data_IF_662830714531
#
_entry.id   IF_662830714531
#
_cell.length_a   1.000
_cell.length_b   1.000
_cell.length_c   1.000
_cell.angle_alpha   90.00
_cell.angle_beta   90.00
_cell.angle_gamma   90.00
#
_symmetry.space_group_name_H-M   'P 1'
#
loop_
_entity.id
_entity.type
_entity.pdbx_description
1 polymer ?
#
# COMPACT_ATOMS: atom_id res chain seq x y z
N UNK A 1 -3.31 -31.59 -21.82
CA UNK A 1 -2.90 -30.50 -20.82
C UNK A 1 -3.18 -29.19 -21.10
N UNK A 2 -3.69 -28.88 -20.21
CA UNK A 2 -4.37 -26.99 -20.16
C UNK A 2 -2.94 -26.01 -19.13
N UNK A 3 -2.52 -25.23 -19.84
CA UNK A 3 -1.67 -24.42 -19.55
C UNK A 3 -2.07 -23.40 -18.74
N UNK A 4 -1.76 -22.96 -17.13
CA UNK A 4 -2.03 -22.16 -16.53
C UNK A 4 -2.13 -20.83 -16.56
N UNK A 5 -1.81 -20.14 -17.55
CA UNK A 5 -1.80 -19.02 -18.61
C UNK A 5 -2.80 -18.68 -18.90
N UNK A 6 -3.77 -19.65 -19.33
CA UNK A 6 -4.76 -19.20 -19.87
C UNK A 6 -6.03 -19.27 -18.96
N UNK A 7 -6.16 -19.79 -17.55
CA UNK A 7 -6.92 -19.68 -16.40
C UNK A 7 -6.33 -18.87 -15.30
N UNK A 8 -5.59 -18.82 -14.80
CA UNK A 8 -4.83 -17.94 -14.10
C UNK A 8 -5.17 -16.23 -14.15
N UNK A 9 -5.04 -16.01 -15.84
CA UNK A 9 -5.12 -14.50 -16.13
C UNK A 9 -6.96 -14.43 -16.22
N UNK A 10 -7.69 -15.52 -16.17
CA UNK A 10 -9.09 -15.28 -16.57
C UNK A 10 -9.66 -15.17 -14.93
N UNK A 11 -8.96 -15.75 -13.90
CA UNK A 11 -9.01 -15.83 -12.54
C UNK A 11 -9.19 -14.68 -12.15
N UNK A 12 -7.56 -13.92 -12.41
CA UNK A 12 -7.32 -12.54 -12.10
C UNK A 12 -7.86 -11.70 -12.25
N UNK A 13 -8.47 -11.88 -13.69
CA UNK A 13 -9.64 -10.25 -13.73
C UNK A 13 -10.98 -10.58 -13.12
N UNK A 14 -11.23 -11.77 -12.86
CA UNK A 14 -12.54 -12.05 -12.00
C UNK A 14 -12.50 -11.88 -10.80
N UNK A 15 -11.46 -12.06 -10.29
CA UNK A 15 -11.35 -11.48 -8.91
C UNK A 15 -11.26 -9.87 -8.22
N UNK A 16 -10.48 -9.12 -9.66
CA UNK A 16 -10.55 -7.86 -9.94
C UNK A 16 -12.15 -7.39 -9.61
N UNK A 17 -12.60 -7.78 -10.94
CA UNK A 17 -13.85 -6.98 -10.99
C UNK A 17 -14.80 -7.66 -9.52
N UNK A 18 -14.41 -8.52 -9.21
CA UNK A 18 -15.44 -8.95 -8.12
C UNK A 18 -15.07 -7.88 -7.01
N UNK A 19 -13.46 -7.29 -6.70
CA UNK A 19 -12.96 -6.11 -5.48
C UNK A 19 -13.59 -5.23 -5.97
N UNK A 20 -13.49 -4.62 -7.40
CA UNK A 20 -14.22 -3.29 -7.88
C UNK A 20 -15.61 -3.24 -7.81
N UNK A 21 -16.28 -4.55 -7.64
CA UNK A 21 -17.72 -4.33 -7.71
C UNK A 21 -18.09 -4.24 -5.96
N UNK A 22 -17.55 -5.14 -5.33
CA UNK A 22 -18.12 -5.02 -3.57
C UNK A 22 -17.79 -3.50 -2.94
N UNK A 23 -16.34 -3.05 -3.82
CA UNK A 23 -15.72 -1.65 -3.49
C UNK A 23 -17.03 -0.58 -3.51
N UNK A 24 -17.16 -0.65 -5.29
CA UNK A 24 -18.20 0.02 -5.89
C UNK A 24 -19.90 0.23 -4.85
N UNK A 25 -19.79 -1.50 -4.52
CA UNK A 25 -22.10 -1.00 -3.62
C UNK A 25 -21.11 -0.16 -2.07
N UNK A 26 -19.85 -0.83 -1.50
CA UNK A 26 -19.75 -0.25 -0.32
C UNK A 26 -19.97 1.53 -0.52
N UNK A 27 -18.95 2.34 -1.22
CA UNK A 27 -18.75 3.44 -2.09
C UNK A 27 -20.21 4.03 -2.20
N UNK A 28 -21.21 3.38 -2.54
CA UNK A 28 -22.61 3.89 -2.77
C UNK A 28 -23.54 3.58 -1.45
N UNK A 29 -22.83 2.77 -0.62
CA UNK A 29 -23.29 2.79 0.59
C UNK A 29 -23.19 4.12 1.15
N UNK A 30 -21.68 4.07 1.50
CA UNK A 30 -21.53 5.14 2.25
C UNK A 30 -21.72 6.49 1.80
N UNK A 31 -21.85 6.88 0.26
CA UNK A 31 -22.15 7.93 -0.46
C UNK A 31 -23.91 8.41 0.05
N UNK A 32 -24.81 7.05 0.19
CA UNK A 32 -26.01 7.35 0.29
C UNK A 32 -26.27 7.15 1.74
N UNK A 33 -25.46 6.59 2.74
CA UNK A 33 -25.65 7.03 4.45
C UNK A 33 -25.71 8.35 4.76
N UNK A 34 -24.29 8.87 4.12
CA UNK A 34 -24.11 10.60 4.39
C UNK A 34 -24.81 11.59 3.75
N UNK A 35 -25.13 11.35 3.10
CA UNK A 35 -26.39 12.18 1.76
C UNK A 35 -28.03 12.03 2.80
N UNK A 36 -28.12 10.63 3.65
CA UNK A 36 -29.35 10.63 4.11
C UNK A 36 -29.07 10.93 5.55
N UNK A 37 -27.80 11.16 6.11
CA UNK A 37 -27.60 11.58 7.33
C UNK A 37 -27.70 13.42 7.66
N UNK A 38 -27.58 13.52 6.33
CA UNK A 38 -27.22 15.66 6.14
C UNK A 38 -28.56 16.07 5.84
N UNK A 39 -29.80 15.25 5.85
CA UNK A 39 -30.94 16.34 5.56
C UNK A 39 -31.13 17.61 5.58
N UNK A 40 -30.73 18.04 6.69
CA UNK A 40 -31.01 19.59 7.23
C UNK A 40 -30.15 20.31 6.42
N UNK A 41 -28.74 19.93 5.84
CA UNK A 41 -27.94 20.96 4.90
C UNK A 41 -28.20 20.96 3.95
N UNK A 42 -27.57 22.55 3.34
CA UNK A 42 -27.83 22.82 1.87
C UNK A 42 -27.12 21.68 0.93
N UNK A 43 -27.53 21.74 -0.03
CA UNK A 43 -27.62 20.66 -1.60
C UNK A 43 -26.09 20.41 -1.36
N UNK A 44 -24.93 22.00 -1.90
CA UNK A 44 -23.93 22.38 -2.04
C UNK A 44 -23.06 21.29 -0.97
N UNK A 45 -23.09 21.76 0.21
CA UNK A 45 -22.89 21.15 1.35
C UNK A 45 -22.96 19.92 1.19
N UNK A 46 -23.80 19.33 0.95
CA UNK A 46 -24.18 17.87 1.19
C UNK A 46 -23.30 17.38 -0.01
N UNK A 47 -23.44 17.92 -1.14
CA UNK A 47 -23.00 17.07 -2.44
C UNK A 47 -21.05 17.48 -2.45
N UNK A 48 -20.54 18.13 -2.02
CA UNK A 48 -19.30 18.72 -0.90
C UNK A 48 -18.79 17.51 0.12
N UNK A 49 -19.85 17.38 0.86
CA UNK A 49 -19.13 15.92 1.84
C UNK A 49 -19.20 14.76 1.48
N UNK A 50 -20.59 14.53 0.35
CA UNK A 50 -20.36 13.33 -0.33
C UNK A 50 -19.28 13.19 -1.28
N UNK A 51 -18.62 14.30 -2.20
CA UNK A 51 -17.48 14.01 -2.98
C UNK A 51 -16.29 13.94 -2.75
N UNK A 52 -16.21 14.81 -1.46
CA UNK A 52 -14.98 15.04 -0.88
C UNK A 52 -15.15 14.41 0.61
N UNK A 53 -15.32 12.97 0.31
CA UNK A 53 -15.22 12.21 1.66
C UNK A 53 -13.89 12.23 2.62
N UNK A 54 -13.20 13.18 2.56
CA UNK A 54 -11.86 13.16 3.07
C UNK A 54 -12.33 13.61 4.87
N UNK A 55 -13.50 14.31 5.17
CA UNK A 55 -13.49 15.08 6.49
C UNK A 55 -14.22 14.45 7.33
N UNK A 56 -15.38 13.78 6.84
CA UNK A 56 -16.46 12.66 7.85
C UNK A 56 -15.98 11.89 8.77
N UNK A 57 -16.10 13.20 9.62
CA UNK A 57 -15.27 11.54 10.93
C UNK A 57 -16.34 10.62 11.11
N UNK A 58 -17.58 10.19 10.91
CA UNK A 58 -18.44 8.68 10.98
C UNK A 58 -17.76 7.77 9.89
N UNK A 59 -17.18 8.84 8.70
CA UNK A 59 -17.10 8.03 7.75
C UNK A 59 -15.94 7.52 7.73
N UNK A 60 -14.70 8.03 8.36
CA UNK A 60 -13.66 7.44 8.60
C UNK A 60 -13.08 6.65 9.45
N UNK A 61 -14.06 6.67 10.66
CA UNK A 61 -14.21 5.64 11.65
C UNK A 61 -14.47 4.43 11.30
N UNK A 62 -15.92 4.85 10.21
CA UNK A 62 -16.19 3.13 9.71
C UNK A 62 -14.85 2.57 8.44
N UNK A 63 -14.25 3.30 7.74
CA UNK A 63 -12.90 3.04 7.13
C UNK A 63 -12.42 1.97 7.54
N UNK A 64 -11.89 2.80 8.95
CA UNK A 64 -10.83 2.05 10.01
C UNK A 64 -11.56 0.48 10.62
N UNK A 65 -12.71 0.51 10.93
CA UNK A 65 -13.62 -1.07 11.03
C UNK A 65 -13.61 -1.68 9.68
N UNK A 66 -13.43 -1.39 8.56
CA UNK A 66 -13.69 -2.31 7.54
C UNK A 66 -11.95 -2.79 7.28
N UNK A 67 -11.38 -1.55 7.71
CA UNK A 67 -10.00 -1.88 7.12
C UNK A 67 -9.51 -3.50 8.42
N UNK A 68 -9.83 -3.12 9.53
CA UNK A 68 -9.29 -3.89 10.67
C UNK A 68 -10.08 -5.38 10.15
N UNK A 69 -11.21 -5.04 9.87
CA UNK A 69 -12.20 -6.20 9.53
C UNK A 69 -11.23 -7.01 8.44
N UNK A 70 -11.15 -6.81 7.09
CA UNK A 70 -10.08 -6.80 6.25
C UNK A 70 -9.07 -7.64 7.07
N UNK A 71 -8.07 -7.04 7.70
CA UNK A 71 -6.77 -7.32 8.16
C UNK A 71 -6.95 -9.00 8.53
N UNK A 72 -8.09 -8.56 9.72
CA UNK A 72 -8.24 -10.34 10.16
C UNK A 72 -8.39 -11.14 9.13
N UNK A 73 -9.53 -10.93 8.14
CA UNK A 73 -9.94 -11.82 7.45
C UNK A 73 -8.72 -12.11 6.59
N UNK A 74 -7.88 -11.42 6.15
CA UNK A 74 -6.49 -11.51 5.68
C UNK A 74 -5.66 -12.47 6.37
N UNK A 75 -5.34 -12.41 7.65
CA UNK A 75 -4.82 -13.35 8.31
C UNK A 75 -5.02 -14.57 8.16
N UNK A 76 -6.64 -14.52 8.54
CA UNK A 76 -6.95 -16.07 8.61
C UNK A 76 -6.90 -16.67 6.86
N UNK A 77 -7.32 -16.12 5.80
CA UNK A 77 -7.18 -17.01 4.35
C UNK A 77 -5.78 -17.17 4.81
N UNK A 78 -4.52 -16.12 4.95
CA UNK A 78 -2.83 -15.95 5.24
C UNK A 78 -2.37 -17.89 5.82
N UNK A 79 -3.28 -18.12 6.98
CA UNK A 79 -2.96 -18.94 7.82
C UNK A 79 -3.42 -20.11 7.28
N UNK A 80 -4.69 -20.58 6.30
CA UNK A 80 -5.44 -21.62 5.62
C UNK A 80 -4.51 -21.84 4.14
N UNK A 81 -3.60 -21.28 3.74
CA UNK A 81 -2.94 -21.10 2.87
C UNK A 81 -1.59 -21.41 2.97
N UNK A 82 -0.98 -21.33 4.40
CA UNK A 82 0.36 -21.48 4.68
C UNK A 82 0.21 -23.29 5.22
N UNK A 83 -1.11 -23.50 5.64
CA UNK A 83 -1.06 -24.85 6.03
C UNK A 83 -1.17 -25.59 4.91
N UNK A 84 -1.95 -25.29 4.00
CA UNK A 84 -1.92 -26.12 2.41
C UNK A 84 -0.69 -26.09 2.06
N UNK A 85 -0.36 -25.27 1.80
CA UNK A 85 1.50 -25.13 1.02
C UNK A 85 2.30 -26.06 2.11
N UNK A 86 2.26 -25.99 3.31
CA UNK A 86 3.40 -27.10 4.48
C UNK A 86 2.94 -28.40 4.05
N UNK A 87 1.48 -28.71 3.72
CA UNK A 87 1.55 -30.12 3.75
C UNK A 87 1.73 -30.78 2.16
N UNK A 88 1.96 -30.23 1.29
CA UNK A 88 2.18 -30.15 -0.46
C UNK A 88 3.15 -30.66 -0.39
N UNK A 89 3.28 -31.83 -1.28
CA UNK A 89 4.47 -32.63 -1.79
C UNK A 89 4.64 -32.71 -3.03
N UNK A 90 5.42 -31.78 -3.65
CA UNK A 90 5.32 -31.54 -5.02
C UNK A 90 6.07 -32.85 -6.15
N UNK A 91 5.28 -33.23 -6.86
CA UNK A 91 5.89 -34.23 -7.48
C UNK A 91 6.19 -33.60 -9.37
N UNK A 92 6.09 -32.69 -9.28
CA UNK A 92 6.36 -32.11 -10.69
C UNK A 92 7.29 -30.35 -10.59
N UNK A 93 8.42 -30.29 -11.33
CA UNK A 93 9.17 -28.95 -11.60
C UNK A 93 8.27 -27.84 -11.76
N UNK A 94 6.89 -27.79 -12.46
CA UNK A 94 6.00 -26.65 -12.49
C UNK A 94 5.25 -26.44 -10.94
N UNK A 95 4.67 -27.24 -10.34
CA UNK A 95 4.38 -27.78 -8.94
C UNK A 95 5.39 -26.67 -7.92
N UNK A 96 7.03 -27.00 -8.63
CA UNK A 96 7.80 -26.62 -7.25
C UNK A 96 8.11 -25.43 -7.49
N UNK A 97 7.60 -24.63 -9.00
CA UNK A 97 8.07 -23.38 -9.12
C UNK A 97 6.76 -22.83 -8.37
N UNK A 98 5.72 -22.71 -8.95
CA UNK A 98 4.42 -22.38 -8.19
C UNK A 98 4.39 -21.89 -7.14
N UNK A 99 4.82 -23.66 -6.34
CA UNK A 99 4.36 -23.53 -4.40
C UNK A 99 5.57 -22.13 -3.90
N UNK A 100 7.27 -22.08 -4.78
CA UNK A 100 7.96 -21.26 -4.44
C UNK A 100 7.79 -19.38 -4.69
N UNK A 101 6.38 -19.59 -6.11
CA UNK A 101 6.06 -18.19 -6.07
C UNK A 101 4.94 -18.00 -5.14
N UNK A 102 4.07 -18.55 -4.68
CA UNK A 102 3.22 -18.75 -3.43
C UNK A 102 3.63 -18.21 -1.98
N UNK A 103 5.10 -18.90 -1.34
CA UNK A 103 5.71 -18.59 -0.44
C UNK A 103 6.33 -17.40 -0.53
N UNK A 104 6.74 -16.67 -1.86
CA UNK A 104 6.99 -15.39 -1.60
C UNK A 104 6.05 -14.80 -1.89
N UNK A 105 5.04 -14.62 -2.16
CA UNK A 105 3.73 -14.25 -1.90
C UNK A 105 3.05 -13.80 -0.87
N UNK A 106 3.52 -15.27 -0.08
CA UNK A 106 2.98 -15.47 1.18
C UNK A 106 3.55 -14.53 2.54
N UNK A 107 5.19 -14.40 2.01
CA UNK A 107 5.78 -13.95 3.26
C UNK A 107 5.87 -12.35 2.60
N UNK A 108 5.59 -11.68 1.49
CA UNK A 108 5.44 -10.14 1.39
C UNK A 108 3.77 -9.87 1.78
N UNK A 109 2.14 -10.76 2.25
CA UNK A 109 1.49 -10.28 2.63
C UNK A 109 1.87 -10.30 3.68
N UNK A 110 2.28 -11.20 4.80
CA UNK A 110 2.71 -11.29 5.83
C UNK A 110 4.10 -10.21 6.55
N UNK A 111 4.57 -10.09 5.53
CA UNK A 111 5.18 -7.79 6.06
C UNK A 111 3.93 -7.18 5.74
N UNK A 112 3.25 -7.03 5.21
CA UNK A 112 2.18 -6.03 5.06
C UNK A 112 1.30 -5.94 5.88
N UNK A 113 1.02 -7.30 6.62
CA UNK A 113 -0.09 -7.17 7.76
C UNK A 113 1.19 -6.64 9.39
N UNK A 114 2.08 -6.84 9.31
CA UNK A 114 2.78 -6.32 10.26
C UNK A 114 3.15 -5.03 10.12
N UNK A 115 2.71 -4.25 8.38
CA UNK A 115 3.17 -3.20 8.38
C UNK A 115 1.79 -2.44 9.07
N UNK A 116 0.51 -3.01 8.49
CA UNK A 116 -0.62 -2.39 8.86
C UNK A 116 -0.98 -2.33 10.59
N UNK A 117 -0.54 -3.73 11.18
CA UNK A 117 -0.33 -3.53 12.36
C UNK A 117 0.51 -2.26 13.42
N UNK A 118 1.80 -2.57 12.56
CA UNK A 118 2.04 -1.30 13.01
C UNK A 118 1.45 0.44 12.55
N UNK A 119 0.93 0.33 11.68
CA UNK A 119 0.24 1.40 11.21
C UNK A 119 -1.13 1.86 11.65
N UNK A 120 -1.70 1.07 12.29
CA UNK A 120 -3.07 0.97 13.39
C UNK A 120 -2.70 1.19 14.63
N UNK A 121 -1.51 0.83 15.44
CA UNK A 121 -0.66 1.40 16.50
C UNK A 121 -0.72 2.84 16.70
N UNK A 122 -0.37 2.97 15.52
CA UNK A 122 -0.06 4.40 15.37
C UNK A 122 -1.36 5.92 15.36
N UNK A 123 -2.31 4.67 14.89
CA UNK A 123 -3.66 5.28 13.99
C UNK A 123 -4.60 5.53 15.37
N UNK A 124 -4.16 4.54 16.17
CA UNK A 124 -5.07 4.42 17.59
C UNK A 124 -5.27 5.79 18.28
N UNK A 125 -4.28 6.30 18.76
CA UNK A 125 -4.46 7.52 19.48
C UNK A 125 -5.28 8.71 18.94
N UNK A 126 -4.88 9.21 17.64
CA UNK A 126 -5.19 10.01 17.22
C UNK A 126 -7.12 9.73 16.50
N UNK A 127 -7.20 9.09 16.45
CA UNK A 127 -8.70 8.49 15.98
C UNK A 127 -9.40 8.57 17.33
N UNK A 128 -9.03 7.73 18.66
CA UNK A 128 -9.51 7.83 19.68
C UNK A 128 -9.67 9.46 19.76
N UNK A 129 -8.68 10.21 19.65
CA UNK A 129 -8.93 11.76 20.04
C UNK A 129 -9.84 12.15 18.81
N UNK A 130 -10.35 12.16 17.96
CA UNK A 130 -10.89 12.70 16.95
C UNK A 130 -12.13 12.15 17.12
N UNK A 131 -12.39 10.86 18.08
CA UNK A 131 -13.99 10.07 18.31
C UNK A 131 -14.13 11.15 19.71
N UNK A 132 -13.10 11.76 20.36
CA UNK A 132 -13.47 12.51 21.80
C UNK A 132 -14.34 13.69 21.54
N UNK A 133 -13.71 14.46 20.77
CA UNK A 133 -13.59 15.74 20.31
C UNK A 133 -15.17 15.56 19.44
N UNK A 134 -15.38 14.85 18.83
CA UNK A 134 -16.54 14.97 17.54
C UNK A 134 -17.43 14.50 19.08
N UNK A 135 -17.67 13.09 19.53
CA UNK A 135 -18.65 12.83 20.29
C UNK A 135 -18.91 13.41 21.43
N UNK A 136 -17.82 13.59 22.13
CA UNK A 136 -18.16 14.10 23.60
C UNK A 136 -17.77 15.24 23.64
N UNK A 137 -16.96 16.44 22.71
CA UNK A 137 -16.95 17.81 22.86
C UNK A 137 -18.02 18.87 21.92
N UNK A 138 -18.05 17.83 21.29
CA UNK A 138 -19.48 18.24 20.29
C UNK A 138 -18.79 19.03 18.94
N UNK A 139 -17.18 18.80 18.51
CA UNK A 139 -16.92 19.73 17.58
C UNK A 139 -17.49 19.22 16.29
N UNK A 140 -17.65 20.39 15.38
CA UNK A 140 -18.25 19.76 14.00
C UNK A 140 -16.80 19.41 13.20
N UNK A 141 -16.79 18.57 12.00
CA UNK A 141 -16.01 18.40 11.08
C UNK A 141 -14.73 19.74 10.76
N UNK A 142 -15.70 20.45 10.65
CA UNK A 142 -15.20 21.86 9.89
C UNK A 142 -13.69 22.64 10.76
N UNK A 143 -13.73 22.70 12.28
CA UNK A 143 -13.16 22.46 12.99
C UNK A 143 -11.63 22.36 12.86
N UNK A 144 -10.43 23.89 13.02
CA UNK A 144 -9.20 23.21 12.52
C UNK A 144 -8.77 22.24 13.31
N UNK A 145 -8.99 21.40 14.79
CA UNK A 145 -8.50 20.48 15.47
C UNK A 145 -8.62 19.64 14.94
N UNK A 146 -10.15 19.21 14.47
CA UNK A 146 -10.46 18.14 13.84
C UNK A 146 -9.50 17.91 12.20
N UNK A 147 -9.50 19.04 11.54
CA UNK A 147 -8.92 19.15 10.25
C UNK A 147 -7.59 18.51 10.27
N UNK A 148 -6.55 19.15 11.27
CA UNK A 148 -5.58 18.97 11.81
C UNK A 148 -5.24 17.32 11.95
N UNK A 149 -6.21 16.43 12.54
CA UNK A 149 -6.14 14.87 13.43
C UNK A 149 -6.54 14.41 11.64
N UNK A 150 -7.35 15.04 10.94
CA UNK A 150 -7.57 14.36 9.98
C UNK A 150 -6.63 13.91 8.56
N UNK A 151 -5.87 14.86 8.80
CA UNK A 151 -4.49 15.45 7.80
C UNK A 151 -3.82 14.45 8.43
N UNK A 152 -3.27 14.43 9.66
CA UNK A 152 -2.04 13.38 10.29
C UNK A 152 -2.72 11.76 9.65
N UNK A 153 -3.78 11.80 10.26
CA UNK A 153 -4.14 10.34 9.93
C UNK A 153 -3.89 9.86 8.24
N UNK A 154 -4.12 10.64 7.80
CA UNK A 154 -4.38 10.59 6.34
C UNK A 154 -2.68 10.28 6.04
N UNK A 155 -1.88 11.32 6.40
CA UNK A 155 -0.23 11.11 6.10
C UNK A 155 0.27 10.09 6.24
N UNK A 156 -0.58 9.34 7.21
CA UNK A 156 -0.03 8.13 8.00
C UNK A 156 -0.12 6.40 7.15
N UNK A 157 -1.51 6.82 6.61
CA UNK A 157 -2.14 6.10 5.06
C UNK A 157 -1.28 6.11 4.40
N UNK A 158 -1.07 7.09 3.78
CA UNK A 158 0.08 7.49 2.66
C UNK A 158 1.46 7.14 2.99
N UNK A 159 2.02 7.28 4.09
CA UNK A 159 3.05 6.69 4.70
C UNK A 159 3.30 4.65 4.54
N UNK A 160 1.82 4.36 5.11
CA UNK A 160 2.10 3.42 4.85
C UNK A 160 1.64 2.42 3.51
N UNK A 161 0.94 3.38 2.80
CA UNK A 161 0.84 2.71 1.19
C UNK A 161 2.64 2.95 0.27
N UNK A 162 3.12 4.39 0.78
CA UNK A 162 4.81 3.70 0.47
C UNK A 162 5.44 3.29 0.77
N UNK A 163 5.45 2.22 1.86
CA UNK A 163 6.01 1.43 2.69
C UNK A 163 5.75 -0.03 1.99
N UNK A 164 4.36 0.09 1.74
CA UNK A 164 3.98 -1.45 1.40
C UNK A 164 4.49 -1.04 -0.12
N UNK A 165 4.41 -0.22 -1.40
CA UNK A 165 4.70 -0.22 -2.38
C UNK A 165 6.86 -0.63 -2.36
N UNK A 166 7.43 -0.49 -1.41
CA UNK A 166 8.38 -0.61 -1.04
C UNK A 166 8.63 -1.67 -1.26
N UNK A 167 7.97 -2.82 -0.17
CA UNK A 167 8.13 -3.89 0.13
C UNK A 167 7.53 -4.79 -1.31
N UNK A 168 6.55 -4.36 -1.62
CA UNK A 168 6.28 -5.34 -3.24
C UNK A 168 7.23 -5.34 -4.11
N UNK A 169 8.30 -3.80 -4.01
CA UNK A 169 9.28 -4.01 -5.21
C UNK A 169 10.31 -4.22 -4.79
N UNK A 170 10.55 -4.92 -3.12
CA UNK A 170 11.61 -5.42 -2.75
C UNK A 170 11.38 -7.22 -2.88
N UNK A 171 10.30 -7.80 -3.16
CA UNK A 171 10.56 -8.81 -3.11
C UNK A 171 10.02 -9.37 -4.06
N UNK A 172 9.49 -8.84 -4.90
CA UNK A 172 8.82 -9.02 -6.53
C UNK A 172 10.17 -8.88 -7.46
N UNK A 173 11.09 -9.61 -8.04
CA UNK A 173 12.58 -9.19 -8.93
C UNK A 173 11.76 -8.54 -10.17
N UNK A 174 10.94 -9.66 -10.73
CA UNK A 174 9.88 -9.00 -12.15
C UNK A 174 9.54 -8.14 -11.73
N UNK A 175 9.19 -7.09 -11.00
CA UNK A 175 8.26 -5.98 -11.37
C UNK A 175 9.80 -5.04 -10.73
N UNK A 176 10.75 -5.26 -10.37
CA UNK A 176 11.88 -4.60 -10.60
C UNK A 176 12.85 -4.52 -11.79
N UNK A 177 12.47 -5.32 -12.14
CA UNK A 177 13.19 -5.68 -13.73
C UNK A 177 12.24 -4.60 -14.67
N UNK A 178 10.87 -4.82 -14.55
CA UNK A 178 10.08 -3.82 -15.51
C UNK A 178 10.05 -2.13 -14.98
N UNK A 179 10.64 -2.06 -14.03
CA UNK A 179 11.45 -0.73 -13.67
C UNK A 179 11.98 -0.31 -13.75
N UNK A 180 13.16 -1.19 -13.85
CA UNK A 180 13.78 -1.13 -14.52
C UNK A 180 14.30 -0.65 -16.07
N UNK A 181 13.55 -1.36 -16.48
CA UNK A 181 13.40 -1.11 -18.23
C UNK A 181 12.35 0.47 -18.10
N UNK A 182 11.43 0.32 -17.45
CA UNK A 182 11.02 1.90 -18.13
C UNK A 182 11.20 2.86 -17.69
N UNK A 183 12.17 2.87 -16.79
CA UNK A 183 13.36 3.73 -16.27
C UNK A 183 14.41 3.92 -16.61
N UNK A 184 15.24 3.21 -17.67
CA UNK A 184 16.28 2.62 -18.12
C UNK A 184 17.04 4.29 -18.45
N UNK A 185 16.52 5.19 -18.60
CA UNK A 185 16.90 6.69 -18.92
C UNK A 185 17.19 7.24 -17.30
N UNK A 186 17.03 6.98 -16.03
CA UNK A 186 17.15 7.26 -15.18
C UNK A 186 18.19 6.40 -14.02
N UNK A 187 18.08 4.79 -14.48
CA UNK A 187 18.35 3.82 -13.39
C UNK A 187 19.84 3.60 -14.12
N UNK A 188 20.52 3.90 -13.32
CA UNK A 188 21.99 3.22 -14.10
C UNK A 188 21.74 1.69 -14.03
N UNK A 189 21.84 1.14 -15.21
CA UNK A 189 21.97 -0.05 -16.10
C UNK A 189 22.35 -0.94 -15.08
N UNK A 190 22.07 -2.29 -14.31
CA UNK A 190 22.38 -3.11 -13.60
C UNK A 190 23.40 -4.26 -14.68
N UNK A 191 24.54 -4.13 -14.45
CA UNK A 191 25.02 -5.10 -15.34
C UNK A 191 24.36 -6.71 -14.94
N UNK A 192 23.69 -7.53 -15.81
CA UNK A 192 23.76 -8.78 -15.25
C UNK A 192 24.65 -9.88 -15.03
N UNK A 193 25.00 -9.56 -14.23
CA UNK A 193 26.42 -10.71 -13.91
C UNK A 193 25.23 -11.62 -12.78
N UNK A 194 25.23 -12.96 -12.60
CA UNK A 194 24.93 -13.91 -11.58
C UNK A 194 25.50 -13.38 -9.99
N UNK A 195 24.67 -12.49 -9.71
CA UNK A 195 25.80 -12.41 -8.15
C UNK A 195 24.77 -13.32 -7.19
N UNK A 196 25.41 -13.68 -6.21
CA UNK A 196 24.69 -14.55 -5.19
C UNK A 196 23.41 -13.49 -4.43
N UNK A 197 22.69 -13.96 -4.00
CA UNK A 197 21.09 -13.16 -2.80
C UNK A 197 22.26 -12.15 -1.94
N UNK A 198 23.19 -12.44 -1.46
CA UNK A 198 23.99 -11.64 -0.16
C UNK A 198 24.71 -10.62 -1.29
N UNK A 199 25.56 -11.01 -2.09
CA UNK A 199 25.83 -9.81 -3.01
C UNK A 199 24.70 -8.84 -3.62
N UNK A 200 23.36 -9.44 -4.18
CA UNK A 200 22.53 -8.69 -4.95
C UNK A 200 22.12 -7.46 -3.96
N UNK A 201 21.97 -8.25 -2.22
CA UNK A 201 21.58 -7.01 -1.14
C UNK A 201 22.71 -6.05 -0.68
N UNK A 202 23.96 -6.33 -0.78
CA UNK A 202 24.91 -5.07 -0.32
C UNK A 202 24.98 -4.61 -1.58
N UNK A 203 25.14 -4.63 -2.84
CA UNK A 203 24.74 -3.83 -4.03
C UNK A 203 23.39 -3.13 -3.85
N UNK A 204 22.20 -3.81 -3.42
CA UNK A 204 21.20 -2.84 -2.97
C UNK A 204 21.42 -2.16 -2.07
N UNK A 205 21.95 -2.19 -0.80
CA UNK A 205 22.53 -1.35 0.24
C UNK A 205 23.42 0.27 -0.25
N UNK A 206 24.58 -0.49 -1.42
CA UNK A 206 25.07 0.36 -2.16
C UNK A 206 24.24 1.40 -2.51
N UNK A 207 23.42 1.26 -4.08
CA UNK A 207 22.77 1.92 -4.68
C UNK A 207 21.98 2.54 -3.99
N UNK A 208 20.62 2.20 -2.81
CA UNK A 208 20.07 2.76 -2.04
C UNK A 208 20.84 3.87 -1.12
N UNK A 209 21.87 3.53 -0.80
CA UNK A 209 23.01 4.87 -0.15
C UNK A 209 23.37 5.72 -0.99
N UNK A 210 23.76 5.57 -2.01
CA UNK A 210 23.90 6.32 -3.34
C UNK A 210 22.48 6.92 -3.65
N UNK A 211 21.44 6.63 -3.60
CA UNK A 211 20.08 7.81 -3.92
C UNK A 211 19.85 8.57 -2.63
N UNK A 212 20.36 7.79 -1.54
CA UNK A 212 19.47 8.59 -0.80
C UNK A 212 20.80 9.70 -0.27
N UNK A 213 22.26 9.82 -0.59
CA UNK A 213 23.33 10.68 -0.95
C UNK A 213 22.69 11.81 -2.03
N UNK A 214 22.20 11.06 -3.02
CA UNK A 214 22.05 12.32 -4.06
C UNK A 214 20.83 12.46 -3.98
N UNK A 215 20.06 12.51 -3.21
CA UNK A 215 18.30 13.31 -3.11
C UNK A 215 19.21 13.70 -1.61
N UNK A 216 20.09 13.65 -0.89
CA UNK A 216 20.33 14.70 0.64
C UNK A 216 21.25 15.27 -0.52
N UNK A 217 22.10 15.72 -2.07
CA UNK A 217 22.68 16.71 -2.32
C UNK A 217 21.84 17.51 -2.83
N UNK A 218 20.29 16.89 -3.45
CA UNK A 218 19.42 17.14 -4.10
C UNK A 218 18.96 18.21 -3.10
N UNK A 219 18.31 18.16 -2.14
CA UNK A 219 17.66 18.83 -0.99
C UNK A 219 18.44 19.52 -0.25
N UNK A 220 20.24 19.53 -0.35
CA UNK A 220 20.70 20.44 0.11
C UNK A 220 20.90 21.70 -0.52
N UNK A 221 20.18 21.94 -1.44
CA UNK A 221 20.09 23.49 -2.31
C UNK A 221 21.09 24.01 -2.78
N UNK A 222 21.55 24.29 -4.11
CA UNK A 222 22.30 25.39 -4.69
C UNK A 222 23.03 26.11 -4.33
N UNK A 223 24.40 25.67 -4.66
CA UNK A 223 25.77 26.45 -4.18
C UNK A 223 26.63 25.67 -4.89
N UNK A 224 27.36 26.14 -5.97
CA UNK A 224 28.46 26.22 -6.61
C UNK A 224 28.31 25.17 -7.77
N UNK A 225 28.03 25.74 -9.11
CA UNK A 225 28.91 25.97 -10.24
C UNK A 225 28.96 24.04 -10.91
N UNK A 226 28.55 23.89 -12.02
CA UNK A 226 28.44 23.57 -13.39
C UNK A 226 30.12 22.87 -13.73
N UNK A 227 30.69 22.77 -12.98
CA UNK A 227 32.31 21.59 -13.72
C UNK A 227 32.91 20.36 -13.23
N UNK A 228 32.16 19.91 -12.17
CA UNK A 228 32.56 19.12 -11.91
C UNK A 228 31.73 17.28 -12.52
N UNK A 229 31.19 17.33 -13.49
CA UNK A 229 30.54 16.73 -14.26
C UNK A 229 31.28 15.54 -15.25
N UNK A 230 32.57 15.65 -15.31
CA UNK A 230 33.22 15.01 -16.37
C UNK A 230 34.37 13.81 -15.49
N UNK A 231 34.11 13.23 -14.38
CA UNK A 231 34.56 12.20 -13.97
C UNK A 231 33.63 10.79 -14.13
N UNK A 232 32.32 10.77 -14.17
CA UNK A 232 31.38 9.76 -14.34
C UNK A 232 31.34 9.08 -15.60
N UNK A 233 32.33 8.30 -16.71
CA UNK A 233 31.67 7.77 -17.77
C UNK A 233 33.04 6.36 -17.17
#
# INVERSE_FOLDING_TARGET
MRTYDGEGYRFGIRLVCYFLLVSFVFLLAKCTFIWRSRRHDDIDQRLQKTIVIVNYVPGFLLDIAIGTAGMLHSIYVLRSIMNKVRTSDSRSLSECYEIRQTKCTLQWVKKMLFAYLGLFICVLPFASTLFYLYVFCGLDTDTLEIQILNTILTMLADGYNLVSTLFMYFEFPQLKKAIYQDFSWILPSITKSALSRKEETNVYFINFNKLINALRYLLRGSGYTQKDFSFLI
#
